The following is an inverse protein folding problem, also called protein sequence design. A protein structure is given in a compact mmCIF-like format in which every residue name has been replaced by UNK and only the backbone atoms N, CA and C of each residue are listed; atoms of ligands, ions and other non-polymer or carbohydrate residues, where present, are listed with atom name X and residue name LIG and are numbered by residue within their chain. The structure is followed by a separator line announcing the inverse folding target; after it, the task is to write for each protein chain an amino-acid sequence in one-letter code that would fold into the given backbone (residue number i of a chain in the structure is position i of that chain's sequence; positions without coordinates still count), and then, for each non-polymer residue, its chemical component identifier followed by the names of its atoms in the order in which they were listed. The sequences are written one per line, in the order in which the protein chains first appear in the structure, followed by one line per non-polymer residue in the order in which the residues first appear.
data_IF_384061690076
#
_entry.id   IF_384061690076
#
_cell.length_a   1.000
_cell.length_b   1.000
_cell.length_c   1.000
_cell.angle_alpha   90.00
_cell.angle_beta   90.00
_cell.angle_gamma   90.00
#
_symmetry.space_group_name_H-M   'P 1'
#
loop_
_entity.id
_entity.type
_entity.pdbx_description
1 polymer ?
#
# COMPACT_ATOMS: atom_id res chain seq x y z
N UNK A 1 4.40 -30.35 -61.98
CA UNK A 1 3.32 -30.44 -62.21
C UNK A 1 2.54 -31.20 -61.45
N UNK A 2 2.12 -30.24 -60.17
CA UNK A 2 0.51 -30.15 -60.37
C UNK A 2 -0.62 -30.70 -60.19
N UNK A 3 -1.31 -31.25 -59.26
CA UNK A 3 -2.53 -30.40 -58.98
C UNK A 3 -3.53 -30.62 -57.67
N UNK A 4 -3.83 -29.18 -57.01
CA UNK A 4 -4.37 -29.30 -55.60
C UNK A 4 -5.93 -29.84 -56.13
N UNK A 5 -6.76 -30.13 -55.45
CA UNK A 5 -7.61 -29.24 -54.56
C UNK A 5 -8.33 -30.28 -53.71
N UNK A 6 -8.66 -30.05 -51.78
CA UNK A 6 -9.74 -29.47 -51.74
C UNK A 6 -9.77 -29.85 -50.14
N UNK A 7 -10.21 -28.76 -49.68
CA UNK A 7 -10.36 -28.55 -47.90
C UNK A 7 -11.75 -29.55 -47.17
N UNK A 8 -11.67 -30.35 -45.83
CA UNK A 8 -12.68 -30.26 -45.12
C UNK A 8 -12.39 -28.78 -44.09
N UNK A 9 -14.01 -28.23 -43.80
CA UNK A 9 -14.20 -27.00 -42.93
C UNK A 9 -13.92 -27.71 -41.51
N UNK A 10 -13.55 -26.85 -40.63
CA UNK A 10 -14.04 -26.67 -39.26
C UNK A 10 -14.97 -26.77 -38.68
N UNK A 11 -15.24 -27.05 -37.38
CA UNK A 11 -14.93 -27.04 -36.03
C UNK A 11 -15.46 -27.88 -35.03
N UNK A 12 -14.42 -28.73 -34.20
CA UNK A 12 -15.29 -29.57 -33.02
C UNK A 12 -13.89 -29.39 -32.12
N UNK A 13 -13.57 -28.42 -31.54
CA UNK A 13 -12.98 -28.07 -30.00
C UNK A 13 -13.74 -27.87 -28.91
N UNK A 14 -14.01 -28.89 -28.15
CA UNK A 14 -14.39 -29.22 -27.23
C UNK A 14 -13.93 -29.14 -26.07
N UNK A 15 -13.72 -27.98 -25.34
CA UNK A 15 -13.54 -27.26 -24.14
C UNK A 15 -12.55 -28.23 -23.22
N UNK A 16 -11.29 -28.59 -23.36
CA UNK A 16 -10.42 -28.44 -22.00
C UNK A 16 -10.79 -27.01 -20.91
N UNK A 17 -11.75 -26.55 -20.17
CA UNK A 17 -11.61 -25.25 -19.67
C UNK A 17 -10.39 -25.49 -18.82
N UNK A 18 -9.18 -25.27 -19.11
CA UNK A 18 -7.66 -24.76 -18.23
C UNK A 18 -8.49 -23.60 -17.07
N UNK A 19 -8.29 -24.12 -16.44
CA UNK A 19 -8.53 -23.56 -14.66
C UNK A 19 -6.87 -23.24 -14.50
N UNK A 20 -6.74 -22.20 -15.81
CA UNK A 20 -5.40 -21.16 -15.47
C UNK A 20 -5.41 -21.30 -13.86
N UNK A 21 -5.23 -21.99 -12.85
CA UNK A 21 -4.36 -21.16 -11.28
C UNK A 21 -4.15 -19.85 -11.38
N UNK A 22 -4.94 -19.10 -11.28
CA UNK A 22 -4.18 -17.77 -11.00
C UNK A 22 -3.79 -17.30 -9.96
N UNK A 23 -2.08 -17.40 -10.39
CA UNK A 23 -1.12 -17.27 -9.14
C UNK A 23 -1.00 -16.11 -8.79
N UNK A 24 -1.29 -15.65 -7.70
CA UNK A 24 -0.95 -14.24 -6.95
C UNK A 24 0.25 -14.07 -7.25
N UNK A 25 0.84 -13.26 -7.53
CA UNK A 25 2.18 -12.32 -7.44
C UNK A 25 2.34 -11.23 -7.30
N UNK A 26 3.05 -11.05 -6.43
CA UNK A 26 3.57 -9.38 -5.97
C UNK A 26 4.52 -8.79 -7.31
N UNK A 27 4.74 -7.95 -7.17
CA UNK A 27 5.24 -7.01 -8.10
C UNK A 27 6.98 -7.40 -8.67
N UNK A 28 7.64 -8.01 -7.80
CA UNK A 28 8.82 -8.30 -7.22
C UNK A 28 9.13 -9.71 -6.93
N UNK A 29 8.46 -10.71 -7.60
CA UNK A 29 8.53 -12.51 -7.32
C UNK A 29 10.16 -13.06 -7.47
N UNK A 30 10.79 -12.52 -7.50
CA UNK A 30 11.97 -13.41 -7.89
C UNK A 30 13.28 -12.61 -6.93
N UNK A 31 13.09 -11.53 -6.43
CA UNK A 31 13.58 -10.81 -5.38
C UNK A 31 13.95 -11.56 -4.13
N UNK A 32 15.05 -11.07 -3.44
CA UNK A 32 14.87 -11.89 -1.83
C UNK A 32 14.18 -10.46 -1.01
N UNK A 33 13.98 -10.99 0.08
CA UNK A 33 13.56 -10.49 1.38
C UNK A 33 14.27 -11.18 2.26
N UNK A 34 14.39 -9.05 3.09
CA UNK A 34 15.05 -9.35 4.23
C UNK A 34 13.90 -8.45 5.11
N UNK A 35 13.79 -9.47 6.25
CA UNK A 35 12.16 -8.63 7.12
C UNK A 35 13.02 -8.43 8.60
N UNK A 36 12.87 -7.46 8.87
CA UNK A 36 12.94 -6.58 10.52
C UNK A 36 11.93 -6.79 10.87
N UNK A 37 11.27 -7.70 11.88
CA UNK A 37 9.99 -7.55 12.87
C UNK A 37 10.18 -6.48 13.95
N UNK A 38 9.91 -5.39 14.12
CA UNK A 38 9.76 -4.27 15.19
C UNK A 38 8.42 -4.45 15.97
N UNK A 39 7.65 -5.15 16.05
CA UNK A 39 7.02 -5.31 16.97
C UNK A 39 6.95 -5.63 18.30
N UNK A 40 6.53 -5.11 19.25
CA UNK A 40 7.23 -5.20 20.63
C UNK A 40 5.75 -5.95 21.27
N UNK A 41 5.66 -6.28 22.56
CA UNK A 41 4.88 -7.05 23.21
C UNK A 41 3.39 -6.62 23.75
N UNK A 42 3.38 -5.28 23.41
CA UNK A 42 2.42 -4.06 23.63
C UNK A 42 1.50 -4.22 22.22
N UNK A 43 1.95 -4.98 21.30
CA UNK A 43 1.11 -4.61 19.84
C UNK A 43 1.86 -3.30 19.06
N UNK A 44 2.91 -2.41 19.90
CA UNK A 44 3.13 -1.57 19.26
C UNK A 44 4.82 -1.84 18.02
N UNK A 45 5.25 -0.15 18.17
CA UNK A 45 6.64 -0.49 16.93
C UNK A 45 7.73 -0.10 18.18
N UNK A 46 7.62 -0.57 19.00
CA UNK A 46 8.93 -0.82 20.05
C UNK A 46 10.12 -1.32 19.57
N UNK A 47 10.23 -2.20 18.54
CA UNK A 47 11.80 -2.76 18.21
C UNK A 47 12.08 -1.61 17.42
N UNK A 48 11.56 -0.14 17.13
CA UNK A 48 12.18 0.48 16.11
C UNK A 48 13.19 1.23 16.92
N UNK A 49 14.83 1.17 16.54
CA UNK A 49 15.33 1.85 17.06
C UNK A 49 15.43 3.27 17.46
N UNK A 50 15.86 4.15 18.33
CA UNK A 50 15.55 5.49 18.70
C UNK A 50 16.02 6.66 17.18
N UNK A 51 17.37 6.13 16.37
CA UNK A 51 18.08 6.82 15.33
C UNK A 51 17.87 5.42 14.10
N UNK A 52 16.64 6.12 13.38
CA UNK A 52 16.36 5.25 11.96
C UNK A 52 17.53 4.62 11.50
N UNK A 53 18.66 5.77 11.34
CA UNK A 53 19.77 4.71 10.93
C UNK A 53 20.42 3.99 11.31
N UNK A 54 20.11 3.40 11.71
CA UNK A 54 20.13 2.09 12.47
C UNK A 54 19.14 0.79 11.91
N UNK A 55 17.94 1.20 11.48
CA UNK A 55 17.38 0.36 11.19
C UNK A 55 17.74 0.21 9.62
N UNK A 56 18.21 1.11 8.63
CA UNK A 56 19.03 1.01 7.37
C UNK A 56 20.31 0.23 7.18
N UNK A 57 21.20 0.39 8.34
CA UNK A 57 22.46 0.29 8.10
C UNK A 57 22.80 -1.25 8.20
N UNK A 58 21.95 -2.25 9.09
CA UNK A 58 22.69 -3.85 9.00
C UNK A 58 21.85 -4.47 7.55
N UNK A 59 20.12 -3.56 7.22
CA UNK A 59 19.78 -4.33 6.09
C UNK A 59 21.09 -4.09 4.11
N UNK A 60 21.26 -2.46 4.39
CA UNK A 60 22.18 -2.09 3.68
C UNK A 60 23.51 -3.08 3.47
N UNK A 61 24.35 -3.12 4.33
CA UNK A 61 25.71 -3.23 4.80
C UNK A 61 26.04 -4.59 4.63
N UNK A 62 25.09 -5.48 5.76
CA UNK A 62 24.92 -6.62 5.24
C UNK A 62 24.57 -7.78 4.06
N UNK A 63 23.12 -7.51 4.20
CA UNK A 63 22.45 -8.11 3.80
C UNK A 63 22.33 -7.56 2.17
N UNK A 64 22.84 -6.71 1.90
CA UNK A 64 22.53 -5.59 0.53
C UNK A 64 21.56 -5.03 0.09
N UNK A 65 20.47 -4.80 0.83
CA UNK A 65 19.22 -4.83 0.28
C UNK A 65 19.39 -3.07 0.06
N UNK A 66 18.47 -3.03 -1.25
CA UNK A 66 18.46 -1.56 -2.19
C UNK A 66 17.57 -0.42 -1.93
N UNK A 67 16.44 -1.32 -1.44
CA UNK A 67 15.00 -0.71 -1.37
C UNK A 67 14.18 -1.74 0.01
N UNK A 68 14.51 -0.23 1.00
CA UNK A 68 13.72 -0.49 2.09
C UNK A 68 12.47 -0.01 2.34
N UNK A 69 11.43 -0.53 2.50
CA UNK A 69 9.70 0.08 2.80
C UNK A 69 9.12 -0.60 3.96
N UNK A 70 8.60 0.70 4.49
CA UNK A 70 8.62 0.70 5.88
C UNK A 70 6.72 1.38 5.72
N UNK A 71 5.96 0.64 6.15
CA UNK A 71 4.25 0.75 6.17
C UNK A 71 3.59 0.80 7.53
N UNK A 72 4.58 1.98 8.12
CA UNK A 72 3.96 2.41 9.51
C UNK A 72 4.55 4.19 9.72
N UNK A 73 4.35 4.67 10.56
CA UNK A 73 4.11 6.13 10.49
C UNK A 73 3.43 6.69 12.02
N UNK A 74 4.20 7.86 12.71
CA UNK A 74 3.62 8.33 13.63
C UNK A 74 2.64 9.08 13.63
N UNK A 75 1.45 9.03 14.58
CA UNK A 75 0.09 10.36 14.57
C UNK A 75 -0.03 11.02 15.51
N UNK A 76 1.45 12.32 14.78
CA UNK A 76 1.66 13.61 15.95
C UNK A 76 2.63 14.22 15.00
N UNK A 77 2.77 15.65 15.27
CA UNK A 77 3.21 16.24 14.48
C UNK A 77 3.05 16.70 13.24
N UNK A 78 1.84 16.76 12.48
CA UNK A 78 1.09 16.56 11.48
C UNK A 78 1.48 17.46 10.33
N UNK A 79 2.53 17.37 9.56
CA UNK A 79 2.93 17.65 8.21
C UNK A 79 4.60 18.69 8.73
N UNK A 80 5.01 18.53 9.54
CA UNK A 80 6.12 18.96 10.31
C UNK A 80 7.36 17.64 9.85
N UNK A 81 8.56 18.90 9.40
CA UNK A 81 9.76 17.90 9.20
C UNK A 81 10.84 17.60 10.80
N UNK A 82 10.60 16.38 11.08
CA UNK A 82 11.69 16.06 12.73
C UNK A 82 12.21 15.20 12.44
N UNK A 83 13.04 15.05 13.58
CA UNK A 83 13.84 13.89 13.70
C UNK A 83 14.10 12.38 12.90
N UNK A 84 13.32 11.89 13.17
CA UNK A 84 13.21 10.91 11.84
C UNK A 84 12.96 11.05 10.44
N UNK A 85 12.41 12.49 9.87
CA UNK A 85 12.78 12.96 8.81
C UNK A 85 14.39 13.14 8.28
N UNK A 86 15.02 14.09 9.29
CA UNK A 86 16.04 14.26 9.43
C UNK A 86 17.35 12.92 8.90
N UNK A 87 16.64 11.95 10.06
CA UNK A 87 17.39 10.71 10.24
C UNK A 87 17.62 9.76 8.64
N UNK A 88 16.32 9.80 8.14
CA UNK A 88 15.89 9.06 6.54
C UNK A 88 16.56 9.97 5.92
N UNK A 89 17.05 11.15 6.45
CA UNK A 89 17.37 12.38 5.04
C UNK A 89 18.64 12.03 4.68
N UNK A 90 19.29 12.12 6.05
CA UNK A 90 20.49 12.13 5.94
C UNK A 90 21.25 10.33 5.15
N UNK A 91 20.63 9.40 5.56
CA UNK A 91 21.11 7.98 5.45
C UNK A 91 20.99 8.33 3.93
N UNK A 92 19.74 8.37 3.43
CA UNK A 92 19.55 8.33 1.80
C UNK A 92 20.61 9.23 1.33
N UNK A 93 21.51 10.82 1.78
CA UNK A 93 22.28 11.41 1.33
C UNK A 93 23.63 10.53 1.42
N UNK A 94 24.02 10.29 2.49
CA UNK A 94 25.07 9.64 2.78
C UNK A 94 25.02 7.81 1.75
N UNK A 95 24.30 7.81 1.59
CA UNK A 95 23.58 6.13 1.18
C UNK A 95 23.45 6.00 -0.61
N UNK A 96 23.39 6.98 -1.58
CA UNK A 96 22.88 7.42 -2.54
C UNK A 96 22.20 6.21 -3.30
N UNK A 97 22.60 4.96 -3.41
CA UNK A 97 22.15 3.97 -4.36
C UNK A 97 21.40 2.99 -3.64
N UNK A 98 20.39 3.27 -2.21
CA UNK A 98 19.57 3.03 -1.41
C UNK A 98 18.36 3.91 -1.07
N UNK A 99 17.18 3.11 -2.20
CA UNK A 99 16.17 3.77 -2.17
C UNK A 99 14.88 3.05 -0.99
N UNK A 100 14.79 4.26 0.32
CA UNK A 100 13.82 4.18 1.35
C UNK A 100 12.16 4.47 0.85
N UNK A 101 11.42 3.97 1.04
CA UNK A 101 9.75 4.05 1.08
C UNK A 101 8.96 3.97 2.23
N UNK A 102 8.13 5.59 2.69
CA UNK A 102 7.80 5.25 3.38
C UNK A 102 5.80 5.38 2.79
N UNK A 103 5.04 4.34 3.77
CA UNK A 103 3.62 5.06 3.54
C UNK A 103 3.50 6.62 4.05
N UNK A 104 2.16 7.04 3.29
CA UNK A 104 1.94 8.67 3.60
C UNK A 104 1.26 8.29 4.88
N UNK A 105 0.33 7.42 5.18
CA UNK A 105 -0.23 7.25 6.23
C UNK A 105 -2.15 7.50 5.75
N UNK A 106 -2.65 7.22 6.80
CA UNK A 106 -4.58 7.20 6.70
C UNK A 106 -5.15 8.14 7.58
N UNK A 107 -4.43 9.30 7.72
CA UNK A 107 -4.68 10.60 8.64
C UNK A 107 -6.24 11.23 7.40
N UNK A 108 -6.07 10.98 6.47
CA UNK A 108 -6.82 11.78 5.34
C UNK A 108 -8.33 11.36 6.31
N UNK A 109 -9.08 12.92 6.65
CA UNK A 109 -10.67 12.94 6.89
C UNK A 109 -11.15 14.36 6.44
N UNK A 110 -12.55 14.22 6.53
CA UNK A 110 -13.16 15.33 5.93
C UNK A 110 -13.84 16.17 7.43
N UNK A 111 -13.10 16.74 7.84
CA UNK A 111 -12.93 17.22 9.04
C UNK A 111 -14.42 18.64 8.63
N UNK A 112 -14.40 19.27 8.17
CA UNK A 112 -15.36 20.65 7.91
C UNK A 112 -16.61 19.79 6.62
N UNK A 113 -16.90 18.68 6.89
CA UNK A 113 -17.94 17.85 6.09
C UNK A 113 -17.79 18.66 5.07
N UNK A 114 -17.44 19.15 4.17
CA UNK A 114 -17.41 19.73 2.96
C UNK A 114 -17.66 18.73 1.57
N UNK A 115 -17.44 17.10 1.67
CA UNK A 115 -16.95 16.55 1.01
C UNK A 115 -15.97 16.23 0.29
N UNK A 116 -14.59 16.76 0.80
CA UNK A 116 -13.03 16.89 0.40
C UNK A 116 -12.27 16.35 1.79
N UNK A 117 -11.60 15.79 1.15
CA UNK A 117 -10.39 15.54 2.43
C UNK A 117 -9.30 16.65 2.80
N UNK A 118 -9.25 17.41 3.90
CA UNK A 118 -7.96 17.79 4.23
C UNK A 118 -6.94 17.56 4.46
N UNK A 119 -6.36 18.65 3.69
CA UNK A 119 -4.80 18.11 3.39
C UNK A 119 -3.53 18.51 4.84
N UNK A 120 -2.51 18.34 4.55
CA UNK A 120 -1.95 18.22 5.91
C UNK A 120 -1.75 16.99 6.74
N UNK A 121 -2.30 15.84 6.47
CA UNK A 121 -2.44 14.58 6.54
C UNK A 121 -0.95 13.41 6.86
N UNK A 122 0.02 13.70 5.59
CA UNK A 122 1.02 12.99 5.81
C UNK A 122 1.70 12.94 7.26
N UNK A 123 2.15 11.20 7.36
CA UNK A 123 2.66 10.94 8.83
C UNK A 123 4.21 11.12 8.65
N UNK A 124 5.04 11.38 10.03
CA UNK A 124 6.62 10.87 9.88
C UNK A 124 6.66 9.72 9.93
N UNK A 125 7.80 8.88 9.15
CA UNK A 125 9.39 9.75 8.71
C UNK A 125 8.43 10.01 7.29
N UNK A 126 7.83 9.58 6.57
CA UNK A 126 6.89 9.96 5.11
C UNK A 126 6.81 11.22 4.43
N UNK A 127 7.72 12.38 5.60
CA UNK A 127 7.63 13.75 5.30
C UNK A 127 9.39 13.88 4.89
N UNK A 128 10.53 12.76 5.21
CA UNK A 128 11.48 13.20 4.24
C UNK A 128 11.85 13.55 3.07
N UNK A 129 12.60 14.35 3.08
CA UNK A 129 13.07 14.35 1.35
C UNK A 129 13.25 14.02 0.34
N UNK A 130 14.07 12.68 0.81
CA UNK A 130 15.22 11.83 0.09
C UNK A 130 14.34 10.76 0.26
N UNK A 131 13.09 10.38 0.89
CA UNK A 131 12.21 8.89 0.93
C UNK A 131 11.47 9.05 -0.47
N UNK A 132 10.64 7.83 -0.78
CA UNK A 132 9.87 7.74 -1.58
C UNK A 132 8.50 7.42 -0.59
N UNK A 133 7.65 8.98 -0.73
CA UNK A 133 6.20 8.58 0.00
C UNK A 133 5.21 7.96 -1.06
N UNK A 134 4.61 6.75 -0.29
CA UNK A 134 3.08 6.42 -1.23
C UNK A 134 2.39 6.38 -0.56
N UNK A 135 0.87 7.33 -1.17
CA UNK A 135 -0.21 7.13 -0.87
C UNK A 135 -1.15 6.45 -1.97
N UNK A 136 -2.36 5.88 -1.78
CA UNK A 136 -3.02 5.27 -1.94
C UNK A 136 -4.23 5.58 -3.20
N UNK A 137 -4.28 5.07 -3.95
CA UNK A 137 -5.76 5.15 -4.53
C UNK A 137 -6.19 3.99 -4.71
N UNK A 138 -7.45 3.69 -5.10
CA UNK A 138 -8.10 2.61 -5.25
C UNK A 138 -8.03 1.26 -6.06
N UNK A 139 -8.61 0.34 -5.97
CA UNK A 139 -8.18 -1.15 -6.73
C UNK A 139 -9.57 -1.20 -7.60
N UNK A 140 -9.25 -1.49 -8.67
CA UNK A 140 -10.78 -2.28 -9.33
C UNK A 140 -11.46 -2.97 -8.87
N UNK A 141 -12.28 -3.36 -7.82
CA UNK A 141 -13.00 -4.13 -7.07
C UNK A 141 -14.45 -3.64 -7.13
N UNK A 142 -15.46 -3.77 -8.60
CA UNK A 142 -16.73 -3.15 -8.27
C UNK A 142 -18.11 -4.09 -7.54
N UNK A 143 -17.36 -5.17 -7.49
CA UNK A 143 -17.97 -6.05 -6.47
C UNK A 143 -17.95 -5.61 -5.12
N UNK A 144 -17.36 -4.97 -4.30
CA UNK A 144 -16.74 -4.23 -3.01
C UNK A 144 -17.99 -2.91 -3.29
N UNK A 145 -19.16 -3.25 -2.44
CA UNK A 145 -20.00 -2.22 -2.31
C UNK A 145 -20.05 -1.30 -1.04
N UNK A 146 -19.57 -1.42 -0.13
CA UNK A 146 -19.08 -0.50 0.91
C UNK A 146 -18.66 1.07 0.31
N UNK A 147 -19.25 1.55 1.08
CA UNK A 147 -19.03 3.10 0.98
C UNK A 147 -18.51 4.34 2.14
N UNK A 148 -17.22 4.95 2.09
CA UNK A 148 -16.74 5.64 3.06
C UNK A 148 -17.42 6.10 4.38
N UNK A 149 -18.98 6.46 3.56
CA UNK A 149 -19.86 7.38 4.93
C UNK A 149 -20.19 5.90 5.12
N UNK A 150 -20.53 4.50 4.93
CA UNK A 150 -20.33 3.15 5.54
C UNK A 150 -19.57 2.65 6.58
N UNK A 151 -18.33 3.05 5.94
CA UNK A 151 -17.19 2.35 6.87
C UNK A 151 -16.78 3.19 7.95
N UNK A 152 -16.75 4.83 7.54
CA UNK A 152 -16.21 5.70 8.78
C UNK A 152 -17.35 6.74 8.72
N UNK A 153 -18.24 6.54 9.14
CA UNK A 153 -19.09 7.85 9.31
C UNK A 153 -18.63 9.49 9.53
N UNK A 154 -18.09 8.95 10.69
CA UNK A 154 -17.11 10.21 11.37
C UNK A 154 -16.40 10.99 11.02
N UNK A 155 -15.44 9.88 10.37
CA UNK A 155 -14.16 10.81 9.27
C UNK A 155 -14.55 11.18 7.88
N UNK A 156 -15.39 10.67 7.40
CA UNK A 156 -16.25 10.94 5.96
C UNK A 156 -17.93 11.25 6.19
N UNK A 157 -17.92 12.40 6.81
CA UNK A 157 -19.61 12.71 6.86
C UNK A 157 -20.36 13.76 5.48
N UNK A 158 -19.83 13.53 4.29
CA UNK A 158 -20.72 14.48 3.35
C UNK A 158 -20.10 13.88 2.01
N UNK A 159 -20.88 14.31 1.01
CA UNK A 159 -20.73 13.80 -0.44
C UNK A 159 -20.23 14.66 -1.05
N UNK A 160 -19.17 14.38 -2.40
CA UNK A 160 -19.36 13.15 -2.48
C UNK A 160 -18.87 11.70 -2.17
N UNK A 161 -17.69 12.01 -1.12
CA UNK A 161 -16.67 10.96 -0.54
C UNK A 161 -17.33 10.16 0.41
N UNK A 162 -18.38 10.59 1.08
CA UNK A 162 -19.57 9.17 2.05
C UNK A 162 -20.29 8.60 1.13
N UNK A 163 -20.28 9.12 -0.34
CA UNK A 163 -21.09 7.90 -1.41
C UNK A 163 -20.41 7.18 -2.02
N UNK A 164 -18.75 7.75 -2.11
CA UNK A 164 -18.27 7.18 -2.93
C UNK A 164 -17.71 5.46 -2.48
N UNK A 165 -17.86 4.59 -3.42
CA UNK A 165 -16.89 3.31 -2.88
C UNK A 165 -15.64 3.27 -2.67
N UNK A 166 -15.09 2.49 -1.92
CA UNK A 166 -13.98 2.34 -1.29
C UNK A 166 -13.42 1.32 -2.56
N UNK A 167 -13.75 1.00 -3.57
CA UNK A 167 -12.83 0.00 -4.73
C UNK A 167 -13.26 -0.17 -5.47
N UNK A 168 -13.86 1.01 -6.40
CA UNK A 168 -14.51 1.19 -7.53
C UNK A 168 -13.77 1.88 -8.68
N UNK A 169 -13.04 2.05 -8.58
CA UNK A 169 -12.41 3.76 -9.27
C UNK A 169 -10.57 3.66 -9.37
N UNK A 170 -9.98 2.80 -9.44
CA UNK A 170 -8.87 3.14 -9.88
C UNK A 170 -7.51 4.46 -9.62
N UNK A 171 -8.57 5.46 -10.62
CA UNK A 171 -8.09 7.17 -10.78
C UNK A 171 -8.71 7.76 -9.35
N UNK A 172 -9.87 6.92 -8.35
CA UNK A 172 -9.90 7.45 -7.67
C UNK A 172 -8.96 7.37 -6.27
N UNK A 173 -8.55 8.66 -5.54
CA UNK A 173 -7.54 8.44 -4.14
C UNK A 173 -8.93 8.12 -3.29
N UNK A 174 -7.83 7.15 -2.23
CA UNK A 174 -8.80 6.43 -0.85
C UNK A 174 -8.96 7.60 -0.79
N UNK A 175 -9.68 7.67 0.12
CA UNK A 175 -10.60 8.74 0.88
C UNK A 175 -9.32 9.20 2.56
N UNK A 176 -9.33 7.98 2.82
CA UNK A 176 -8.21 7.94 4.32
C UNK A 176 -6.81 8.07 3.97
N UNK A 177 -6.44 7.93 2.66
CA UNK A 177 -5.01 8.42 2.35
C UNK A 177 -4.53 9.73 2.87
N UNK A 178 -3.47 9.57 3.11
CA UNK A 178 -3.07 11.12 3.90
C UNK A 178 -2.57 11.70 2.61
N UNK A 179 -2.30 13.06 2.83
CA UNK A 179 -2.43 14.57 1.62
C UNK A 179 -1.64 15.40 2.36
N UNK A 180 -0.80 15.82 1.32
CA UNK A 180 -0.33 16.81 1.66
C UNK A 180 -1.03 18.14 1.16
N UNK A 181 -0.62 19.60 0.91
CA UNK A 181 0.79 19.82 1.65
C UNK A 181 1.30 19.48 2.57
N UNK A 182 3.12 19.38 2.80
CA UNK A 182 3.39 19.40 4.75
C UNK A 182 3.39 20.71 4.88
N UNK A 183 3.81 21.02 6.03
CA UNK A 183 3.22 22.63 6.36
C UNK A 183 4.51 23.55 5.87
N UNK A 184 5.97 22.97 5.57
CA UNK A 184 6.64 23.24 5.22
C UNK A 184 6.22 23.55 3.73
N UNK A 185 5.24 23.11 3.38
CA UNK A 185 5.06 23.78 1.93
C UNK A 185 5.29 22.83 0.85
N UNK A 186 5.85 21.99 1.23
CA UNK A 186 6.51 20.18 -0.25
C UNK A 186 5.53 20.03 -0.41
N UNK A 187 5.15 18.81 -1.81
CA UNK A 187 4.31 17.93 -1.81
C UNK A 187 4.44 16.79 -1.60
N UNK A 188 3.96 16.25 -0.49
CA UNK A 188 3.86 14.83 -0.64
C UNK A 188 2.52 14.12 -0.48
N UNK A 189 2.22 13.00 -1.25
CA UNK A 189 2.78 12.50 -1.10
C UNK A 189 3.96 12.41 -2.31
N UNK A 190 4.35 11.27 -2.82
CA UNK A 190 5.39 11.71 -4.62
C UNK A 190 4.34 11.14 -5.09
N UNK A 191 3.86 9.84 -5.03
CA UNK A 191 3.07 9.04 -5.66
C UNK A 191 2.03 8.29 -5.29
N UNK A 192 1.05 7.73 -5.79
CA UNK A 192 0.35 6.79 -5.36
C UNK A 192 -0.07 5.52 -6.16
N UNK A 193 -0.62 4.49 -4.99
CA UNK A 193 -0.53 3.13 -5.92
C UNK A 193 -1.58 2.41 -5.13
N UNK A 194 -2.51 1.36 -6.01
CA UNK A 194 -3.41 0.57 -5.18
C UNK A 194 -3.04 0.69 -4.23
N UNK A 195 -4.58 0.70 -3.05
CA UNK A 195 -4.58 0.66 -1.51
C UNK A 195 -5.52 0.01 -0.66
N UNK A 196 -6.92 -0.07 -1.92
CA UNK A 196 -7.53 -0.77 -1.10
C UNK A 196 -7.72 -2.40 -2.07
N UNK A 197 -8.83 -3.44 -0.80
CA UNK A 197 -8.92 -4.72 -0.85
C UNK A 197 -7.27 -5.30 -1.81
N UNK A 198 -5.83 -5.02 -1.41
CA UNK A 198 -5.32 -5.27 -2.18
C UNK A 198 -4.61 -7.16 -1.71
N UNK A 199 -5.04 -8.16 -3.09
CA UNK A 199 -5.34 -9.75 -2.39
C UNK A 199 -3.49 -9.79 -2.48
N UNK A 200 -3.03 -10.41 -0.93
CA UNK A 200 -1.86 -10.56 -0.56
C UNK A 200 -1.73 -11.54 0.57
N UNK A 201 -0.62 -12.03 0.69
CA UNK A 201 -0.15 -13.28 2.35
C UNK A 201 -1.66 -12.72 3.18
N UNK A 202 -1.70 -13.55 4.15
CA UNK A 202 -1.70 -13.76 5.38
C UNK A 202 -1.10 -14.59 6.62
N UNK A 203 -0.43 -13.93 7.62
CA UNK A 203 -0.23 -15.11 8.59
C UNK A 203 -0.98 -15.87 8.99
N UNK A 204 -0.40 -16.93 9.32
CA UNK A 204 -1.38 -18.36 9.54
C UNK A 204 -1.58 -17.72 11.28
N UNK A 205 -0.78 -17.12 12.07
CA UNK A 205 -1.16 -17.00 12.88
C UNK A 205 -1.80 -16.26 13.37
N UNK A 206 -2.65 -15.49 12.48
CA UNK A 206 -3.70 -14.26 12.24
C UNK A 206 -5.17 -14.44 12.39
N UNK A 207 -5.83 -14.58 13.10
CA UNK A 207 -7.26 -14.26 12.75
C UNK A 207 -7.89 -13.33 12.13
N UNK A 208 -6.95 -12.37 12.40
CA UNK A 208 -8.00 -10.82 11.21
C UNK A 208 -8.00 -11.14 9.67
N UNK A 209 -9.33 -10.84 9.61
CA UNK A 209 -9.77 -11.20 8.04
C UNK A 209 -9.41 -9.88 6.80
N UNK A 210 -9.01 -8.58 7.68
CA UNK A 210 -8.49 -7.21 7.25
C UNK A 210 -10.02 -6.45 6.48
N UNK A 211 -9.41 -6.86 4.90
CA UNK A 211 -10.76 -6.04 4.46
C UNK A 211 -11.75 -7.47 3.96
N UNK A 212 -11.57 -8.96 3.72
CA UNK A 212 -12.08 -9.83 3.46
C UNK A 212 -11.51 -10.82 3.15
N UNK A 213 -11.66 -12.43 3.21
CA UNK A 213 -10.81 -13.11 2.28
C UNK A 213 -11.07 -13.55 1.03
N UNK A 214 -10.24 -13.84 0.42
CA UNK A 214 -10.21 -14.57 -1.27
C UNK A 214 -10.91 -16.05 -1.40
N UNK A 215 -11.79 -16.59 -2.24
CA UNK A 215 -12.31 -17.70 -2.10
C UNK A 215 -11.16 -18.34 -3.28
N UNK A 216 -9.93 -18.24 -3.27
CA UNK A 216 -8.98 -18.57 -4.57
C UNK A 216 -8.76 -19.72 -3.55
N UNK A 217 -8.07 -21.08 -4.26
CA UNK A 217 -7.83 -22.32 -3.51
C UNK A 217 -6.49 -21.65 -2.59
N UNK A 218 -6.19 -22.43 -1.53
CA UNK A 218 -5.18 -22.20 -0.51
C UNK A 218 -4.30 -22.53 -0.89
N UNK A 219 -3.19 -22.12 -1.70
CA UNK A 219 -1.53 -21.86 -1.22
C UNK A 219 -1.01 -21.27 -0.31
N UNK A 220 -1.82 -20.33 0.16
CA UNK A 220 -1.53 -20.09 1.59
C UNK A 220 -2.58 -19.16 1.74
N UNK A 221 -3.18 -18.55 3.40
CA UNK A 221 -4.00 -18.28 3.22
C UNK A 221 -4.38 -16.36 2.82
N UNK A 222 -5.35 -16.23 2.05
CA UNK A 222 -4.75 -14.78 1.19
C UNK A 222 -6.18 -13.59 2.00
N UNK A 223 -5.41 -12.40 2.10
CA UNK A 223 -6.55 -11.46 3.04
C UNK A 223 -6.62 -10.39 1.86
N UNK A 224 -7.45 -9.41 1.54
CA UNK A 224 -7.12 -8.25 1.10
C UNK A 224 -6.91 -7.45 2.23
N UNK A 225 -5.81 -6.96 1.88
CA UNK A 225 -5.44 -5.97 2.86
C UNK A 225 -5.38 -4.62 2.37
N UNK A 226 -5.58 -3.62 2.84
CA UNK A 226 -5.04 -2.11 2.35
C UNK A 226 -3.70 -1.72 2.27
N UNK A 227 -2.82 -1.56 1.92
CA UNK A 227 -1.34 -1.04 1.28
C UNK A 227 -0.84 0.45 2.58
N UNK A 228 -1.62 0.50 3.40
CA UNK A 228 -1.73 1.53 3.86
C UNK A 228 -2.34 1.14 5.45
N UNK A 229 -3.39 0.69 5.71
CA UNK A 229 -4.41 0.28 7.42
C UNK A 229 -3.45 -0.95 7.72
N UNK A 230 -2.88 -0.28 8.92
CA UNK A 230 -2.31 -1.29 9.94
C UNK A 230 -0.38 -1.79 9.81
N UNK A 231 0.19 -0.59 10.60
CA UNK A 231 -0.22 -1.56 12.31
C UNK A 231 0.45 0.31 12.82
#
# INVERSE_FOLDING_TARGET
MTRTDMAPTSPDRCWATVFRERRVRCAAPKARLVFQSVLDANDGLGGLPDDLSDLFTKPYTTDKARIHTNSWGSTGNFGVYDQQAHEVDQFVHEHRDMLICFAAGNEGIDRNANGAIDPGSVTPPGRAKNCLTVGACENNRPNKTLTYGQGWPADFPANPIKTDRVANNPDGLVAFSSRGPIRDGRIKPDVVAPGTFILSTRSRATLSKGWGLSSDPPTCSRAARAWLRHW
#
